data_IF_434139100890
#
_entry.id   IF_434139100890
#
_cell.length_a   1.000
_cell.length_b   1.000
_cell.length_c   1.000
_cell.angle_alpha   90.00
_cell.angle_beta   90.00
_cell.angle_gamma   90.00
#
_symmetry.space_group_name_H-M   'P 1'
#
loop_
_entity.id
_entity.type
_entity.pdbx_description
1 polymer ?
#
# COMPACT_ATOMS: atom_id res chain seq x y z
N UNK A 1 -49.97 25.39 20.87
CA UNK A 1 -49.60 26.58 21.40
C UNK A 1 -47.84 26.88 20.48
N UNK A 2 -47.17 27.28 19.73
CA UNK A 2 -45.69 27.72 19.56
C UNK A 2 -44.31 27.08 19.72
N UNK A 3 -43.57 26.75 19.49
CA UNK A 3 -43.13 27.53 17.64
C UNK A 3 -42.80 26.91 16.84
N UNK A 4 -42.73 27.61 15.65
CA UNK A 4 -41.86 27.37 14.24
C UNK A 4 -40.61 28.52 14.90
N UNK A 5 -39.40 28.09 13.91
CA UNK A 5 -38.59 29.14 13.33
C UNK A 5 -37.48 28.21 13.75
N UNK A 6 -36.56 28.89 12.32
CA UNK A 6 -36.32 29.12 11.61
C UNK A 6 -35.70 28.81 10.25
N UNK A 7 -35.39 28.78 9.12
CA UNK A 7 -34.27 29.14 7.90
C UNK A 7 -33.79 27.83 7.41
N UNK A 8 -33.94 27.42 5.99
CA UNK A 8 -33.55 27.06 5.54
C UNK A 8 -31.59 27.90 5.01
N UNK A 9 -30.63 26.98 4.90
CA UNK A 9 -29.29 27.50 4.11
C UNK A 9 -28.81 26.59 3.90
N UNK A 10 -29.14 25.51 3.29
CA UNK A 10 -28.12 25.72 2.02
C UNK A 10 -26.97 25.73 1.63
N UNK A 11 -26.15 24.59 1.22
CA UNK A 11 -24.94 25.08 0.45
C UNK A 11 -23.83 24.97 1.02
N UNK A 12 -22.64 23.70 0.84
CA UNK A 12 -21.39 23.54 0.53
C UNK A 12 -20.82 23.08 1.78
N UNK A 13 -21.18 22.40 2.43
CA UNK A 13 -19.92 21.39 2.93
C UNK A 13 -19.60 20.04 2.49
N UNK A 14 -17.90 20.24 1.73
CA UNK A 14 -17.34 19.18 1.43
C UNK A 14 -18.18 18.28 0.25
N UNK A 15 -17.76 18.38 -1.16
CA UNK A 15 -17.65 17.41 -2.35
C UNK A 15 -16.37 16.51 -1.15
N UNK A 16 -17.11 15.12 -0.93
CA UNK A 16 -16.57 13.98 -0.83
C UNK A 16 -15.10 14.01 -2.13
N UNK A 17 -13.91 14.48 -2.14
CA UNK A 17 -13.46 13.77 -2.78
C UNK A 17 -12.97 12.54 -3.48
N UNK A 18 -13.58 12.80 -4.51
CA UNK A 18 -14.04 11.48 -5.50
C UNK A 18 -12.18 10.50 -5.95
N UNK A 19 -12.63 9.30 -5.56
CA UNK A 19 -11.09 8.74 -5.76
C UNK A 19 -9.93 8.71 -6.38
N UNK A 20 -8.79 8.38 -6.11
CA UNK A 20 -7.55 8.46 -7.15
C UNK A 20 -8.02 7.76 -7.95
N UNK A 21 -8.61 8.53 -9.23
CA UNK A 21 -8.20 8.04 -10.79
C UNK A 21 -6.57 7.96 -10.71
N UNK A 22 -5.86 6.70 -11.44
CA UNK A 22 -4.10 7.30 -11.92
C UNK A 22 -4.22 8.15 -12.39
N UNK A 23 -3.66 9.19 -11.95
CA UNK A 23 -2.96 10.47 -12.88
C UNK A 23 -2.33 10.40 -13.72
N UNK A 24 -2.54 10.62 -14.85
CA UNK A 24 -1.67 10.36 -16.06
C UNK A 24 -0.31 11.04 -15.83
N UNK A 25 0.77 10.39 -16.43
CA UNK A 25 2.17 11.39 -15.66
C UNK A 25 1.84 12.41 -16.60
N UNK A 26 1.61 14.09 -15.65
CA UNK A 26 1.55 15.12 -16.42
C UNK A 26 2.95 15.67 -16.63
N UNK A 27 2.72 15.46 -18.02
CA UNK A 27 4.69 16.15 -18.83
C UNK A 27 4.52 17.16 -18.64
N UNK A 28 5.64 18.45 -17.72
CA UNK A 28 6.12 19.58 -17.69
C UNK A 28 5.41 19.75 -16.16
N UNK A 29 4.79 19.45 -15.39
CA UNK A 29 5.32 19.58 -14.07
C UNK A 29 6.00 19.06 -13.57
N UNK A 30 6.68 19.97 -12.14
CA UNK A 30 7.90 19.16 -11.26
C UNK A 30 7.31 18.07 -10.86
N UNK A 31 8.26 16.93 -10.77
CA UNK A 31 8.05 15.59 -10.48
C UNK A 31 7.65 15.15 -8.43
N UNK A 32 6.26 15.15 -8.54
CA UNK A 32 5.88 15.57 -6.87
C UNK A 32 7.18 14.26 -6.28
N UNK A 33 7.27 14.27 -4.93
CA UNK A 33 8.22 12.71 -4.41
C UNK A 33 6.89 11.85 -4.36
N UNK A 34 5.57 11.94 -4.51
CA UNK A 34 4.64 11.33 -4.81
C UNK A 34 4.35 10.43 -6.04
N UNK A 35 5.43 10.84 -7.07
CA UNK A 35 5.74 10.64 -8.25
C UNK A 35 6.16 9.70 -8.70
N UNK A 36 7.47 9.71 -7.58
CA UNK A 36 8.44 9.19 -7.80
C UNK A 36 8.14 7.65 -6.90
N UNK A 37 7.57 7.84 -5.52
CA UNK A 37 7.15 6.77 -4.64
C UNK A 37 5.68 6.24 -4.85
N UNK A 38 5.82 5.06 -5.33
CA UNK A 38 5.15 3.32 -5.66
C UNK A 38 4.24 3.67 -4.50
N UNK A 39 3.11 3.16 -5.05
CA UNK A 39 1.63 3.09 -4.30
C UNK A 39 2.33 2.09 -3.24
N UNK A 40 1.93 1.68 -1.97
CA UNK A 40 2.30 0.84 -1.14
C UNK A 40 1.09 0.05 -0.92
N UNK A 41 0.11 0.74 -0.95
CA UNK A 41 -1.72 0.25 -0.98
C UNK A 41 -2.34 -0.17 -2.25
N UNK A 42 -2.96 -1.04 -1.93
CA UNK A 42 -4.31 -0.62 -3.02
C UNK A 42 -3.76 -2.13 -3.84
N UNK A 43 -4.47 -2.33 -4.82
CA UNK A 43 -4.61 -2.85 -6.20
C UNK A 43 -4.75 -4.26 -6.08
N UNK A 44 -5.45 -5.06 -4.67
CA UNK A 44 -5.88 -6.29 -4.72
C UNK A 44 -7.37 -6.42 -5.48
N UNK A 45 -7.00 -7.41 -5.83
CA UNK A 45 -7.60 -8.40 -7.31
C UNK A 45 -7.93 -7.90 -8.30
N UNK A 46 -6.57 -6.79 -8.99
CA UNK A 46 -6.48 -6.09 -10.43
C UNK A 46 -5.45 -6.82 -10.85
N UNK A 47 -4.31 -7.98 -10.17
CA UNK A 47 -3.61 -8.71 -11.26
C UNK A 47 -4.35 -9.47 -12.21
N UNK A 48 -5.80 -9.77 -12.33
CA UNK A 48 -6.37 -10.62 -13.53
C UNK A 48 -5.75 -10.29 -14.64
N UNK A 49 -5.86 -10.71 -15.56
CA UNK A 49 -5.95 -10.57 -17.52
C UNK A 49 -6.38 -9.39 -17.93
N UNK A 50 -7.56 -9.82 -17.47
CA UNK A 50 -8.65 -8.28 -18.08
C UNK A 50 -8.61 -6.92 -17.54
N UNK A 51 -7.18 -6.52 -16.75
CA UNK A 51 -7.91 -5.16 -15.32
C UNK A 51 -6.17 -5.10 -15.59
N UNK A 52 -6.48 -3.33 -16.07
CA UNK A 52 -4.92 -2.88 -15.58
C UNK A 52 -4.53 -3.10 -13.68
N UNK A 53 -3.34 -3.82 -13.65
CA UNK A 53 -2.85 -4.12 -12.97
C UNK A 53 -2.05 -3.43 -12.16
N UNK A 54 -2.40 -2.68 -10.74
CA UNK A 54 -1.78 -1.99 -9.71
C UNK A 54 -0.89 -3.15 -9.08
N UNK A 55 0.45 -2.98 -9.20
CA UNK A 55 1.59 -3.69 -8.00
C UNK A 55 1.82 -3.00 -6.95
N UNK A 56 1.20 -3.34 -6.10
CA UNK A 56 1.85 -2.77 -4.61
C UNK A 56 1.98 -4.19 -3.62
N UNK A 57 2.90 -3.30 -2.73
CA UNK A 57 3.39 -4.47 -1.55
C UNK A 57 2.62 -5.23 -1.04
N UNK A 58 1.08 -5.25 -1.11
CA UNK A 58 0.15 -6.04 -0.47
C UNK A 58 -0.37 -6.75 -1.96
N UNK A 59 -0.98 -6.47 -3.18
CA UNK A 59 -1.47 -7.06 -4.35
C UNK A 59 -0.06 -7.76 -5.01
N UNK A 60 0.77 -7.98 -4.94
CA UNK A 60 1.96 -8.38 -5.76
C UNK A 60 3.25 -9.02 -4.94
N UNK A 61 3.41 -8.39 -3.48
CA UNK A 61 4.39 -9.24 -3.33
C UNK A 61 3.91 -10.67 -2.64
N UNK A 62 4.81 -11.64 -2.96
CA UNK A 62 4.68 -13.01 -2.76
C UNK A 62 5.26 -13.46 -1.06
N UNK A 63 6.19 -12.44 -0.55
CA UNK A 63 6.49 -12.21 0.97
C UNK A 63 6.94 -11.35 1.77
N UNK A 64 6.17 -11.20 3.24
CA UNK A 64 6.47 -10.11 3.96
C UNK A 64 8.32 -10.05 4.66
N UNK A 65 8.53 -10.89 4.04
CA UNK A 65 10.23 -11.08 4.40
C UNK A 65 10.95 -9.99 3.34
N UNK A 66 10.55 -10.22 2.35
CA UNK A 66 11.43 -9.09 1.54
C UNK A 66 10.77 -7.74 1.46
N UNK A 67 9.52 -7.46 2.18
CA UNK A 67 9.21 -5.85 2.48
C UNK A 67 10.07 -5.37 3.71
N UNK A 68 10.69 -6.24 4.52
CA UNK A 68 11.34 -6.00 5.99
C UNK A 68 12.70 -6.05 5.47
N UNK A 69 13.34 -7.13 4.56
CA UNK A 69 14.78 -6.83 3.81
C UNK A 69 14.55 -5.23 3.20
N UNK A 70 13.64 -4.76 2.37
CA UNK A 70 13.40 -3.73 1.45
C UNK A 70 13.85 -2.36 2.31
N UNK A 71 13.00 -2.65 3.63
CA UNK A 71 13.12 -1.17 4.11
C UNK A 71 14.12 -0.96 4.97
N UNK A 72 14.66 -2.38 5.24
CA UNK A 72 16.48 -2.30 6.15
C UNK A 72 17.12 -1.74 5.57
N UNK A 73 16.99 -1.96 3.98
CA UNK A 73 18.22 -2.04 3.57
C UNK A 73 18.45 -0.53 2.40
N UNK A 74 17.07 -0.05 1.66
CA UNK A 74 17.07 0.81 1.10
C UNK A 74 15.68 2.03 1.60
N UNK A 75 15.40 1.80 2.40
CA UNK A 75 14.98 2.69 3.42
C UNK A 75 15.46 3.31 4.41
N UNK A 76 15.00 4.59 4.96
CA UNK A 76 14.45 5.96 4.03
C UNK A 76 15.48 5.85 2.89
N UNK A 77 14.70 6.77 1.66
CA UNK A 77 15.26 6.88 0.65
C UNK A 77 16.96 7.99 0.23
N UNK A 78 16.73 8.58 1.68
CA UNK A 78 17.92 9.74 1.81
C UNK A 78 18.67 9.45 3.04
N UNK A 79 18.91 8.70 3.70
CA UNK A 79 18.98 7.65 4.57
C UNK A 79 18.86 6.47 5.13
N UNK A 80 19.29 5.72 3.95
CA UNK A 80 19.28 4.25 4.53
C UNK A 80 19.80 3.32 5.48
N UNK A 81 19.40 2.81 6.38
CA UNK A 81 19.38 2.04 6.89
C UNK A 81 19.93 2.60 8.71
N UNK A 82 19.11 4.07 8.46
CA UNK A 82 18.97 4.54 9.81
C UNK A 82 17.91 4.33 10.76
N UNK A 83 17.01 3.27 10.54
CA UNK A 83 16.28 2.36 11.32
C UNK A 83 16.67 1.58 11.92
N UNK A 84 16.38 1.08 13.29
CA UNK A 84 16.52 0.30 13.86
C UNK A 84 15.99 -0.88 13.69
N UNK A 85 16.24 -2.01 14.21
CA UNK A 85 15.73 -3.30 13.85
C UNK A 85 13.88 -3.11 13.96
N UNK A 86 13.58 -2.78 15.29
CA UNK A 86 12.16 -2.51 16.33
C UNK A 86 11.28 -1.77 14.82
N UNK A 87 12.03 -0.75 14.67
CA UNK A 87 11.20 0.58 13.74
C UNK A 87 11.02 -0.22 12.25
N UNK A 88 12.01 -1.02 11.80
CA UNK A 88 11.66 -1.68 10.65
C UNK A 88 10.47 -2.82 10.96
N UNK A 89 10.13 -3.27 12.00
CA UNK A 89 9.39 -4.03 12.25
C UNK A 89 8.28 -3.33 12.48
N UNK A 90 8.09 -2.17 13.04
CA UNK A 90 6.65 -1.60 13.18
C UNK A 90 6.81 -0.90 12.00
N UNK A 91 7.16 -0.31 11.11
CA UNK A 91 7.12 -0.12 9.96
C UNK A 91 6.47 -1.05 9.16
N UNK A 92 7.16 -2.39 8.62
CA UNK A 92 6.53 -3.82 8.02
C UNK A 92 5.01 -3.67 8.46
N UNK A 93 4.95 -3.91 9.62
CA UNK A 93 3.53 -4.11 10.41
C UNK A 93 2.43 -3.15 9.95
N UNK A 94 2.75 -2.00 10.01
CA UNK A 94 2.05 -1.03 10.02
C UNK A 94 1.34 -0.74 7.94
N UNK A 95 2.77 -1.05 7.20
CA UNK A 95 2.23 -1.16 5.48
C UNK A 95 1.18 -2.73 5.37
N UNK A 96 1.57 -3.63 6.35
CA UNK A 96 0.93 -4.43 6.34
C UNK A 96 -0.83 -4.57 6.55
N UNK A 97 -0.58 -4.11 7.63
CA UNK A 97 -2.29 -3.53 8.04
C UNK A 97 -2.62 -2.65 7.54
N UNK A 98 -2.15 -2.04 6.89
CA UNK A 98 -2.91 -0.61 5.82
C UNK A 98 -3.26 -1.61 4.21
N UNK A 99 -2.71 -2.74 3.96
CA UNK A 99 -3.37 -3.38 3.02
C UNK A 99 -4.12 -4.88 3.55
N UNK A 100 -4.73 -4.62 5.11
CA UNK A 100 -5.69 -5.86 5.45
C UNK A 100 -4.95 -7.24 5.85
N UNK A 101 -3.63 -7.29 5.96
CA UNK A 101 -3.21 -8.36 5.51
C UNK A 101 -3.06 -8.87 7.21
N UNK A 102 -1.91 -8.00 8.17
CA UNK A 102 -2.27 -7.61 9.65
C UNK A 102 -3.31 -7.05 10.25
N UNK A 103 -3.41 -7.35 11.50
CA UNK A 103 -4.26 -6.45 12.63
C UNK A 103 -3.52 -5.11 12.82
N UNK A 104 -4.07 -4.29 13.43
CA UNK A 104 -3.63 -3.53 14.37
C UNK A 104 -3.16 -4.03 15.60
N UNK A 105 -3.25 -5.20 16.12
CA UNK A 105 -3.36 -5.39 17.37
C UNK A 105 -1.87 -6.67 17.19
N UNK A 106 -1.70 -6.74 16.18
CA UNK A 106 -0.65 -8.10 15.63
C UNK A 106 0.56 -6.94 15.84
N UNK A 107 1.67 -7.85 17.13
CA UNK A 107 3.09 -7.78 16.73
C UNK A 107 3.94 -8.39 15.82
N UNK A 108 4.13 -7.93 14.73
CA UNK A 108 5.49 -8.60 13.94
C UNK A 108 7.08 -8.57 14.80
N UNK A 109 7.44 -9.71 14.68
CA UNK A 109 9.14 -9.82 15.27
C UNK A 109 9.86 -10.77 14.36
N UNK A 110 11.07 -11.41 14.41
CA UNK A 110 11.63 -12.08 13.89
C UNK A 110 11.03 -13.90 13.49
N UNK A 111 9.98 -13.88 14.17
CA UNK A 111 9.68 -15.59 14.62
C UNK A 111 7.91 -15.13 14.02
N UNK A 112 6.86 -14.10 14.16
CA UNK A 112 5.49 -14.35 13.27
C UNK A 112 6.02 -13.61 11.82
N UNK A 113 6.90 -12.37 11.76
CA UNK A 113 7.21 -11.60 10.16
C UNK A 113 6.97 -13.16 9.17
N UNK A 114 7.81 -14.28 9.32
CA UNK A 114 7.89 -15.35 8.32
C UNK A 114 6.60 -15.87 7.76
N UNK A 115 6.09 -16.12 9.12
CA UNK A 115 4.62 -16.45 8.99
C UNK A 115 2.93 -16.32 8.29
N UNK A 116 3.82 -14.80 8.13
CA UNK A 116 2.32 -13.95 7.42
C UNK A 116 2.55 -14.45 6.31
N UNK A 117 1.26 -14.95 5.54
CA UNK A 117 0.95 -15.63 4.32
C UNK A 117 0.28 -14.24 3.40
N UNK A 118 1.09 -13.78 2.55
CA UNK A 118 0.83 -12.69 1.46
C UNK A 118 -0.58 -13.31 0.57
N UNK A 119 -0.93 -12.32 -0.04
CA UNK A 119 -2.05 -12.89 -0.85
C UNK A 119 -1.75 -13.23 -2.00
N UNK A 120 -0.77 -12.83 -2.51
CA UNK A 120 -0.17 -13.46 -3.96
C UNK A 120 0.97 -14.42 -3.86
N UNK A 121 1.14 -15.09 -2.81
CA UNK A 121 1.81 -16.08 -1.89
C UNK A 121 2.32 -16.71 -3.51
N UNK A 122 1.48 -17.53 -4.05
CA UNK A 122 1.76 -19.00 -5.04
C UNK A 122 1.10 -18.03 -6.63
N UNK A 123 1.49 -16.80 -6.82
CA UNK A 123 1.08 -16.27 -8.04
C UNK A 123 2.75 -15.97 -8.56
N UNK A 124 3.35 -16.66 -8.44
CA UNK A 124 4.42 -16.41 -9.29
C UNK A 124 5.15 -17.90 -9.75
N UNK A 125 5.06 -18.16 -10.62
CA UNK A 125 5.70 -19.44 -11.46
C UNK A 125 7.91 -19.34 -11.74
N UNK A 126 8.15 -20.14 -11.29
CA UNK A 126 9.69 -20.63 -11.74
C UNK A 126 9.63 -20.34 -13.88
N UNK A 127 10.60 -19.54 -14.28
CA UNK A 127 10.53 -19.53 -15.96
C UNK A 127 10.59 -21.02 -15.91
N UNK A 128 10.41 -21.34 -17.39
CA UNK A 128 10.32 -22.52 -17.68
C UNK A 128 11.52 -22.65 -18.34
N UNK A 129 12.86 -23.52 -17.71
CA UNK A 129 13.96 -23.70 -18.77
C UNK A 129 14.16 -24.55 -20.04
N UNK A 130 12.78 -24.81 -20.77
CA UNK A 130 12.68 -25.43 -21.76
C UNK A 130 11.09 -25.43 -22.17
N UNK A 131 10.65 -24.43 -22.68
CA UNK A 131 9.41 -24.04 -23.72
C UNK A 131 8.72 -25.35 -24.42
N UNK A 132 7.96 -25.65 -24.24
CA UNK A 132 7.33 -26.63 -25.33
C UNK A 132 6.94 -26.34 -26.69
#
# INVERSE_FOLDING_TARGET
>A
MFTLKRIAVCTSMLTIASASLAQAPQFGQPIAPADIAGALVGGMGTLAPDKTPIKTVGSFWPYATTLFDYVRRAMPFQDSKSLTADEVYAVSAYILNLNGIVSSNDVLDAQSLPKVRMPNRDGFIPFPRNPK
#
